data_IF_445792360374
#
_entry.id   IF_445792360374
#
_cell.length_a   1.000
_cell.length_b   1.000
_cell.length_c   1.000
_cell.angle_alpha   90.00
_cell.angle_beta   90.00
_cell.angle_gamma   90.00
#
_symmetry.space_group_name_H-M   'P 1'
#
loop_
_entity.id
_entity.type
_entity.pdbx_description
1 polymer ?
#
# COMPACT_ATOMS: atom_id res chain seq x y z
N UNK A 1 41.23 63.80 -32.99
CA UNK A 1 42.83 63.46 -32.10
C UNK A 1 41.96 62.75 -30.63
N UNK A 2 41.07 62.52 -30.50
CA UNK A 2 41.02 62.32 -29.36
C UNK A 2 40.17 60.72 -29.17
N UNK A 3 40.59 59.77 -27.74
CA UNK A 3 40.04 58.68 -27.67
C UNK A 3 41.69 57.33 -27.83
N UNK A 4 42.61 57.89 -27.36
CA UNK A 4 43.98 56.49 -27.61
C UNK A 4 44.36 56.73 -25.99
N UNK A 5 43.98 55.29 -25.22
CA UNK A 5 44.48 55.42 -23.90
C UNK A 5 45.92 54.61 -23.88
N UNK A 6 46.84 55.49 -23.63
CA UNK A 6 48.55 54.90 -23.58
C UNK A 6 48.96 54.52 -22.48
N UNK A 7 49.30 53.67 -22.06
CA UNK A 7 49.20 52.89 -20.48
C UNK A 7 51.20 52.90 -20.82
N UNK A 8 51.72 53.78 -19.71
CA UNK A 8 53.13 53.75 -19.81
C UNK A 8 53.74 54.07 -18.35
N UNK A 9 54.45 52.59 -18.33
CA UNK A 9 55.08 52.00 -17.07
C UNK A 9 56.21 52.68 -17.14
N UNK A 10 56.64 52.66 -16.06
CA UNK A 10 57.93 53.92 -15.95
C UNK A 10 58.86 52.94 -14.69
N UNK A 11 60.02 52.07 -14.58
CA UNK A 11 60.66 51.92 -14.06
C UNK A 11 62.29 52.56 -13.84
N UNK A 12 62.87 51.63 -13.46
CA UNK A 12 64.67 52.47 -13.00
C UNK A 12 65.34 52.02 -14.37
N UNK A 13 64.54 51.14 -15.07
CA UNK A 13 65.42 50.39 -16.26
C UNK A 13 64.86 51.14 -17.43
N UNK A 14 64.28 52.06 -17.92
CA UNK A 14 63.21 53.19 -18.58
C UNK A 14 61.89 52.60 -18.85
N UNK A 15 61.52 53.26 -19.86
CA UNK A 15 60.32 53.60 -20.04
C UNK A 15 59.09 52.91 -20.97
N UNK A 16 58.35 51.86 -21.23
CA UNK A 16 57.60 51.66 -21.90
C UNK A 16 55.97 52.13 -21.96
N UNK A 17 55.70 52.27 -23.07
CA UNK A 17 53.90 52.42 -23.62
C UNK A 17 53.67 51.53 -24.40
N UNK A 18 52.61 51.24 -24.35
CA UNK A 18 51.36 50.02 -24.81
C UNK A 18 49.97 50.94 -25.29
N UNK A 19 49.70 50.79 -26.43
CA UNK A 19 48.60 51.49 -26.82
C UNK A 19 47.88 50.28 -26.71
N UNK A 20 46.76 50.73 -26.06
CA UNK A 20 45.04 49.97 -25.54
C UNK A 20 43.94 50.22 -26.64
N UNK A 21 44.08 49.31 -27.25
CA UNK A 21 43.25 49.22 -28.33
C UNK A 21 41.15 49.35 -27.74
N UNK A 22 40.64 50.20 -28.40
CA UNK A 22 39.30 50.22 -27.88
C UNK A 22 38.50 48.64 -27.99
N UNK A 23 38.92 47.64 -29.11
CA UNK A 23 38.92 46.34 -29.02
C UNK A 23 38.57 46.25 -27.79
N UNK A 24 40.23 46.43 -26.68
CA UNK A 24 40.75 45.43 -25.57
C UNK A 24 39.58 46.26 -24.15
N UNK A 25 39.10 47.35 -24.21
CA UNK A 25 37.95 47.58 -23.40
C UNK A 25 36.62 47.06 -23.57
N UNK A 26 36.22 46.93 -25.29
CA UNK A 26 34.93 46.02 -25.40
C UNK A 26 34.76 44.96 -25.06
N UNK A 27 35.84 44.70 -25.12
CA UNK A 27 36.23 42.72 -24.85
C UNK A 27 35.96 42.44 -23.53
N UNK A 28 36.72 43.43 -22.51
CA UNK A 28 36.51 42.74 -21.34
C UNK A 28 35.30 43.33 -20.78
N UNK A 29 34.14 44.32 -21.48
CA UNK A 29 33.22 44.29 -20.86
C UNK A 29 31.88 43.09 -21.48
N UNK A 30 32.21 42.69 -22.86
CA UNK A 30 31.52 41.29 -23.13
C UNK A 30 32.23 40.14 -22.43
N UNK A 31 33.13 39.96 -22.08
CA UNK A 31 33.10 38.86 -20.63
C UNK A 31 32.99 38.93 -19.77
N UNK A 32 32.65 39.88 -18.93
CA UNK A 32 32.01 40.48 -18.24
C UNK A 32 30.29 40.13 -18.25
N UNK A 33 29.90 40.59 -19.46
CA UNK A 33 28.17 40.28 -19.31
C UNK A 33 28.11 39.02 -19.56
N UNK A 34 29.08 38.11 -20.11
CA UNK A 34 29.21 37.09 -20.63
C UNK A 34 28.78 35.98 -19.09
N UNK A 35 29.93 35.95 -18.23
CA UNK A 35 29.61 35.36 -16.83
C UNK A 35 28.33 35.88 -16.14
N UNK A 36 28.08 37.07 -16.42
CA UNK A 36 26.90 37.56 -16.11
C UNK A 36 25.80 36.70 -16.06
N UNK A 37 25.39 36.91 -17.70
CA UNK A 37 24.40 35.94 -17.84
C UNK A 37 24.54 34.39 -17.82
N UNK A 38 25.48 34.16 -17.84
CA UNK A 38 25.99 32.48 -17.23
C UNK A 38 25.47 32.12 -15.53
N UNK A 39 25.74 33.36 -14.74
CA UNK A 39 25.50 33.17 -13.60
C UNK A 39 23.55 33.24 -13.66
N UNK A 40 23.03 34.36 -14.43
CA UNK A 40 22.04 33.94 -14.28
C UNK A 40 20.96 33.04 -15.26
N UNK A 41 21.59 32.81 -15.82
CA UNK A 41 21.03 31.04 -16.63
C UNK A 41 21.07 30.34 -15.16
N UNK A 42 22.30 29.73 -14.65
CA UNK A 42 22.29 28.88 -13.60
C UNK A 42 21.42 29.07 -12.56
N UNK A 43 21.20 30.64 -11.80
CA UNK A 43 20.49 30.83 -10.87
C UNK A 43 19.21 30.97 -11.08
N UNK A 44 18.14 30.51 -12.61
CA UNK A 44 17.29 30.50 -12.90
C UNK A 44 16.87 28.92 -13.61
N UNK A 45 17.70 28.24 -13.81
CA UNK A 45 17.63 26.88 -14.63
C UNK A 45 17.57 26.25 -13.25
N UNK A 46 19.11 26.20 -12.01
CA UNK A 46 19.06 25.22 -11.48
C UNK A 46 17.97 25.17 -10.33
N UNK A 47 17.04 26.19 -9.82
CA UNK A 47 15.96 25.89 -9.05
C UNK A 47 14.80 25.18 -10.17
N UNK A 48 14.82 25.41 -11.15
CA UNK A 48 13.88 24.80 -12.27
C UNK A 48 13.61 23.68 -12.22
N UNK A 49 15.34 23.01 -12.61
CA UNK A 49 15.57 21.47 -12.59
C UNK A 49 14.83 20.72 -11.30
N UNK A 50 15.45 21.63 -10.18
CA UNK A 50 15.62 21.11 -8.56
C UNK A 50 13.99 20.89 -8.36
N UNK A 51 13.17 22.07 -8.40
CA UNK A 51 11.52 21.64 -8.76
C UNK A 51 10.89 20.40 -9.35
N UNK A 52 11.08 20.56 -10.40
CA UNK A 52 11.11 19.20 -11.48
C UNK A 52 11.52 17.95 -11.18
N UNK A 53 12.63 17.74 -10.43
CA UNK A 53 13.01 16.20 -9.46
C UNK A 53 12.56 16.55 -8.43
N UNK A 54 12.12 17.55 -7.60
CA UNK A 54 11.18 17.21 -6.04
C UNK A 54 9.61 17.07 -6.05
N UNK A 55 9.55 17.42 -7.45
CA UNK A 55 7.78 16.87 -7.95
C UNK A 55 8.54 15.14 -7.64
N UNK A 56 8.78 14.97 -9.30
CA UNK A 56 8.76 13.57 -9.43
C UNK A 56 9.65 12.63 -8.22
N UNK A 57 10.13 13.17 -7.16
CA UNK A 57 10.43 12.25 -6.20
C UNK A 57 9.11 12.11 -5.16
N UNK A 58 8.54 13.29 -5.39
CA UNK A 58 6.96 12.97 -4.28
C UNK A 58 6.13 12.27 -4.86
N UNK A 59 6.00 12.48 -6.36
CA UNK A 59 4.81 12.01 -6.92
C UNK A 59 5.38 10.43 -6.63
N UNK A 60 6.67 10.15 -6.62
CA UNK A 60 7.16 8.86 -6.69
C UNK A 60 7.05 8.18 -5.22
N UNK A 61 6.97 9.12 -4.20
CA UNK A 61 6.81 8.45 -2.81
C UNK A 61 5.34 8.21 -2.62
N UNK A 62 4.54 9.06 -2.83
CA UNK A 62 3.13 8.49 -2.96
C UNK A 62 2.49 7.50 -3.86
N UNK A 63 3.23 7.29 -4.57
CA UNK A 63 3.10 5.84 -5.66
C UNK A 63 3.81 4.41 -4.36
N UNK A 64 4.47 4.74 -4.30
CA UNK A 64 5.43 4.21 -3.01
C UNK A 64 4.21 3.63 -2.09
N UNK A 65 3.44 4.84 -1.21
CA UNK A 65 2.58 4.90 -0.24
C UNK A 65 1.16 3.93 -0.77
N UNK A 66 1.14 4.74 -1.99
CA UNK A 66 -0.26 3.95 -1.79
C UNK A 66 -0.15 2.26 -2.37
N UNK A 67 1.20 1.92 -2.97
CA UNK A 67 1.86 0.41 -3.07
C UNK A 67 1.45 -0.43 -1.55
N UNK A 68 2.18 0.16 -0.98
CA UNK A 68 1.80 -0.11 0.74
C UNK A 68 0.84 -0.38 0.98
N UNK A 69 0.34 0.28 0.83
CA UNK A 69 -1.06 0.74 1.53
C UNK A 69 -1.90 -0.86 0.90
N UNK A 70 -2.15 -0.59 -0.64
CA UNK A 70 -2.52 -1.64 -1.13
C UNK A 70 -2.33 -3.54 -1.04
N UNK A 71 -0.73 -3.53 -0.66
CA UNK A 71 -0.53 -4.80 -0.29
C UNK A 71 -0.99 -5.05 1.02
N UNK A 72 -1.00 -3.91 2.13
CA UNK A 72 -1.17 -3.92 3.19
C UNK A 72 -3.26 -4.46 3.14
N UNK A 73 -3.70 -4.28 2.39
CA UNK A 73 -5.33 -4.65 2.46
C UNK A 73 -5.61 -5.68 1.47
N UNK A 74 -4.54 -6.18 0.63
CA UNK A 74 -4.44 -7.47 0.44
C UNK A 74 -4.06 -8.40 1.18
N UNK A 75 -3.61 -8.45 2.16
CA UNK A 75 -3.06 -9.00 3.18
C UNK A 75 -4.26 -9.39 4.34
N UNK A 76 -4.85 -8.09 4.59
CA UNK A 76 -5.89 -7.71 5.66
C UNK A 76 -6.99 -8.86 4.67
N UNK A 77 -7.34 -9.01 3.25
CA UNK A 77 -8.22 -9.58 2.83
C UNK A 77 -8.11 -10.67 2.73
N UNK A 78 -6.84 -11.22 2.63
CA UNK A 78 -6.55 -12.94 2.60
C UNK A 78 -6.60 -13.57 4.24
N UNK A 79 -6.15 -12.96 5.28
CA UNK A 79 -6.52 -12.76 6.66
C UNK A 79 -7.78 -13.39 7.01
N UNK A 80 -8.75 -12.22 6.73
CA UNK A 80 -10.34 -12.11 6.66
C UNK A 80 -10.94 -13.45 5.69
N UNK A 81 -10.40 -13.97 5.06
CA UNK A 81 -10.60 -15.39 3.79
C UNK A 81 -10.53 -15.93 4.90
N UNK A 82 -9.32 -16.34 4.74
CA UNK A 82 -8.67 -17.63 5.78
C UNK A 82 -9.75 -17.50 6.94
N UNK A 83 -10.11 -16.88 7.82
CA UNK A 83 -10.74 -16.90 8.97
C UNK A 83 -12.45 -17.37 8.64
N UNK A 84 -12.74 -16.65 7.15
CA UNK A 84 -14.21 -17.23 7.05
C UNK A 84 -13.97 -18.94 6.70
N UNK A 85 -12.64 -19.25 5.83
CA UNK A 85 -12.78 -20.44 5.57
C UNK A 85 -12.80 -21.01 6.84
N UNK A 86 -11.97 -21.00 7.91
CA UNK A 86 -12.14 -21.70 9.27
C UNK A 86 -13.65 -21.83 9.41
N UNK A 87 -14.22 -20.75 9.83
CA UNK A 87 -15.55 -20.51 10.22
C UNK A 87 -16.33 -21.65 9.55
N UNK A 88 -16.46 -21.38 8.15
CA UNK A 88 -17.21 -22.49 7.22
C UNK A 88 -16.63 -23.71 7.06
N UNK A 89 -15.47 -24.11 8.01
CA UNK A 89 -15.16 -25.56 8.06
C UNK A 89 -14.45 -26.13 6.09
N UNK A 90 -13.87 -25.28 5.68
CA UNK A 90 -13.34 -25.44 4.35
C UNK A 90 -11.55 -25.79 4.04
N UNK A 91 -11.05 -26.17 5.82
CA UNK A 91 -10.01 -26.13 5.69
C UNK A 91 -8.87 -26.90 5.05
N UNK A 92 -9.55 -28.18 3.80
CA UNK A 92 -8.71 -28.57 3.18
C UNK A 92 -8.45 -28.34 1.99
N UNK A 93 -7.08 -28.33 1.51
CA UNK A 93 -6.84 -28.21 0.18
C UNK A 93 -6.60 -26.98 -0.49
N UNK A 94 -7.14 -26.16 -0.47
CA UNK A 94 -7.24 -24.51 -0.67
C UNK A 94 -6.13 -24.16 -1.62
N UNK A 95 -4.86 -24.42 -1.52
CA UNK A 95 -3.48 -23.77 -1.94
C UNK A 95 -3.84 -23.86 -3.58
N UNK A 96 -4.16 -24.74 -3.72
CA UNK A 96 -4.32 -25.09 -5.66
C UNK A 96 -5.71 -24.16 -6.09
N UNK A 97 -6.06 -23.25 -5.48
CA UNK A 97 -7.12 -22.19 -6.02
C UNK A 97 -6.65 -20.45 -5.68
N UNK A 98 -7.48 -19.98 -6.39
CA UNK A 98 -6.81 -18.44 -6.50
C UNK A 98 -8.13 -18.22 -5.30
N UNK A 99 -7.50 -16.54 -4.65
CA UNK A 99 -8.18 -16.21 -3.63
C UNK A 99 -9.69 -15.95 -4.00
N UNK A 100 -10.25 -15.64 -5.81
CA UNK A 100 -11.52 -15.55 -5.61
C UNK A 100 -12.12 -16.73 -5.98
N UNK A 101 -11.58 -18.11 -6.13
CA UNK A 101 -11.85 -19.07 -6.43
C UNK A 101 -12.46 -19.31 -4.69
N UNK A 102 -11.80 -19.53 -4.12
CA UNK A 102 -11.84 -19.95 -2.27
C UNK A 102 -13.15 -18.75 -1.87
N UNK A 103 -12.69 -17.74 -2.00
CA UNK A 103 -13.87 -16.77 -1.39
C UNK A 103 -15.03 -17.14 -1.79
N UNK A 104 -15.52 -17.89 -3.61
CA UNK A 104 -16.74 -17.87 -4.00
C UNK A 104 -17.22 -19.76 -3.41
N UNK A 105 -16.15 -20.48 -3.33
CA UNK A 105 -15.99 -21.44 -2.85
C UNK A 105 -16.75 -21.56 -1.09
N UNK A 106 -16.23 -21.10 -0.65
CA UNK A 106 -16.40 -20.00 1.12
C UNK A 106 -17.93 -19.89 0.97
N UNK A 107 -18.38 -18.55 0.39
CA UNK A 107 -19.49 -18.15 0.14
C UNK A 107 -20.44 -19.34 -0.22
N UNK A 108 -20.49 -19.98 -1.31
CA UNK A 108 -21.20 -21.08 -1.63
C UNK A 108 -21.62 -21.86 -0.52
N UNK A 109 -20.33 -22.50 0.15
CA UNK A 109 -20.17 -23.74 0.97
C UNK A 109 -21.69 -23.20 2.20
N UNK A 110 -20.82 -21.54 2.93
CA UNK A 110 -21.89 -20.67 4.01
C UNK A 110 -22.91 -20.83 3.57
N UNK A 111 -23.78 -20.55 2.44
CA UNK A 111 -25.05 -20.64 1.98
C UNK A 111 -25.54 -21.48 1.63
N UNK A 112 -25.30 -22.58 1.74
CA UNK A 112 -25.37 -24.02 1.64
C UNK A 112 -25.67 -24.48 3.01
N UNK A 113 -24.87 -24.86 3.97
CA UNK A 113 -24.66 -24.64 5.57
C UNK A 113 -26.03 -23.79 6.29
N UNK A 114 -25.78 -22.31 5.99
CA UNK A 114 -26.78 -21.57 6.31
C UNK A 114 -28.83 -22.35 5.79
N UNK A 115 -28.55 -22.66 4.61
CA UNK A 115 -30.12 -23.76 4.67
C UNK A 115 -30.04 -25.03 5.00
N UNK A 116 -28.98 -26.15 5.25
CA UNK A 116 -28.95 -27.13 5.99
C UNK A 116 -29.69 -26.66 7.35
N UNK A 117 -29.24 -25.43 7.90
CA UNK A 117 -29.33 -25.41 8.84
C UNK A 117 -30.79 -24.71 9.75
N UNK A 118 -31.56 -24.32 8.55
CA UNK A 118 -32.66 -23.74 8.01
C UNK A 118 -33.91 -25.06 7.95
N UNK A 119 -33.04 -26.30 7.21
CA UNK A 119 -34.10 -27.14 6.96
C UNK A 119 -34.18 -28.44 7.64
N UNK A 120 -33.24 -28.92 8.81
CA UNK A 120 -32.78 -29.65 9.47
C UNK A 120 -32.96 -28.99 10.89
N UNK A 121 -33.40 -30.21 11.96
CA UNK A 121 -33.46 -29.28 13.28
C UNK A 121 -31.94 -29.32 13.65
N UNK A 122 -31.45 -28.07 14.16
CA UNK A 122 -30.12 -27.80 14.46
C UNK A 122 -29.89 -27.13 15.77
N UNK A 123 -29.19 -27.48 17.04
CA UNK A 123 -29.26 -27.12 18.10
C UNK A 123 -30.56 -27.23 19.23
N UNK A 124 -30.47 -27.08 20.39
CA UNK A 124 -31.28 -27.61 21.04
C UNK A 124 -32.79 -26.57 21.33
N UNK A 125 -33.90 -27.41 21.40
CA UNK A 125 -34.55 -27.20 21.39
C UNK A 125 -35.71 -26.11 22.62
N UNK A 126 -34.46 -26.35 23.61
CA UNK A 126 -35.14 -25.25 24.62
C UNK A 126 -34.01 -24.59 25.00
N UNK A 127 -34.17 -22.97 25.58
CA UNK A 127 -33.00 -22.27 26.36
C UNK A 127 -32.21 -23.07 27.49
N UNK A 128 -32.76 -23.67 28.28
CA UNK A 128 -32.21 -24.42 29.52
C UNK A 128 -32.24 -25.75 28.64
N UNK A 129 -31.28 -26.91 28.58
CA UNK A 129 -31.07 -28.12 28.43
C UNK A 129 -31.07 -29.05 29.64
N UNK A 130 -31.86 -29.63 30.41
CA UNK A 130 -31.80 -30.49 31.19
C UNK A 130 -32.20 -31.84 30.67
N UNK A 131 -31.61 -32.79 30.60
CA UNK A 131 -31.99 -34.25 30.32
C UNK A 131 -32.47 -35.08 31.49
N UNK A 132 -33.69 -34.95 31.42
CA UNK A 132 -34.77 -35.48 32.66
C UNK A 132 -34.28 -37.35 32.37
N UNK A 133 -34.60 -37.83 30.99
CA UNK A 133 -34.45 -39.34 30.82
C UNK A 133 -33.07 -39.39 29.61
N UNK A 134 -32.30 -40.12 29.60
CA UNK A 134 -30.81 -40.33 28.97
C UNK A 134 -31.79 -41.33 27.69
N UNK A 135 -30.58 -41.33 26.57
CA UNK A 135 -30.43 -42.36 25.33
C UNK A 135 -29.87 -43.38 26.13
N UNK A 136 -30.68 -45.03 26.03
CA UNK A 136 -30.57 -45.84 25.78
C UNK A 136 -31.57 -46.83 26.71
N UNK A 137 -31.49 -48.09 26.74
CA UNK A 137 -32.42 -49.24 27.69
C UNK A 137 -32.88 -48.31 28.89
N UNK A 138 -34.08 -48.27 28.71
CA UNK A 138 -34.90 -47.90 29.81
C UNK A 138 -36.19 -48.77 30.00
N UNK A 139 -37.10 -47.92 31.17
CA UNK A 139 -38.21 -48.61 31.78
C UNK A 139 -39.59 -47.27 30.56
N UNK A 140 -39.82 -48.43 29.75
CA UNK A 140 -40.62 -46.90 29.00
C UNK A 140 -42.20 -46.65 29.65
N UNK A 141 -42.12 -45.48 29.59
CA UNK A 141 -43.52 -44.92 30.17
C UNK A 141 -44.75 -45.50 30.47
N UNK A 142 -45.47 -45.35 28.96
CA UNK A 142 -46.31 -46.24 28.40
C UNK A 142 -46.17 -47.59 28.85
N UNK A 143 -45.37 -48.55 28.49
CA UNK A 143 -45.21 -49.89 28.55
C UNK A 143 -45.32 -50.68 29.74
N UNK A 144 -43.81 -49.96 30.39
CA UNK A 144 -43.53 -50.54 31.51
C UNK A 144 -42.76 -51.71 31.61
N UNK A 145 -41.84 -51.90 30.38
CA UNK A 145 -41.07 -53.06 30.42
C UNK A 145 -39.22 -52.17 29.68
N UNK A 146 -38.78 -52.85 30.01
CA UNK A 146 -37.11 -52.18 29.63
C UNK A 146 -37.51 -52.31 27.99
N UNK A 147 -37.18 -51.13 27.45
CA UNK A 147 -36.97 -51.09 25.71
C UNK A 147 -35.98 -49.93 25.46
N UNK A 148 -35.55 -50.19 24.31
CA UNK A 148 -33.79 -49.10 23.99
C UNK A 148 -35.00 -47.72 23.76
N UNK A 149 -34.41 -46.44 24.04
CA UNK A 149 -35.21 -45.08 23.12
C UNK A 149 -34.14 -44.57 22.60
N UNK A 150 -34.06 -44.73 21.30
CA UNK A 150 -33.28 -43.35 20.75
C UNK A 150 -32.97 -42.13 20.79
N UNK A 151 -34.01 -41.45 21.23
CA UNK A 151 -34.03 -39.80 21.81
C UNK A 151 -33.54 -39.45 23.45
N UNK A 152 -33.12 -38.85 23.63
CA UNK A 152 -33.46 -38.42 25.08
C UNK A 152 -34.88 -37.64 25.41
N UNK A 153 -34.81 -37.43 26.99
CA UNK A 153 -36.14 -36.35 27.33
C UNK A 153 -35.53 -35.08 27.74
N UNK A 154 -35.83 -33.88 27.56
CA UNK A 154 -35.60 -32.49 28.33
C UNK A 154 -36.70 -32.00 28.85
N UNK A 155 -36.11 -31.64 29.90
CA UNK A 155 -37.26 -30.65 30.57
C UNK A 155 -36.88 -28.74 30.17
N UNK A 156 -38.24 -28.79 29.84
CA UNK A 156 -38.44 -27.19 29.29
C UNK A 156 -38.89 -26.71 30.33
#
# INVERSE_FOLDING_TARGET
MKNRLIITISDIKGTKSYNVSKLLRRFFFWILALVLIIALAGAMFVPFLTNQIRYLTNLNANYEQALVEQTQNIQALDSALQKLEKDVGIAEDMATYTPIQRARIAGMTAKTKGYMLRIFPAGSPLEKTIVTSHYGTRIHPILRTKKFHYGIDLRA
#
